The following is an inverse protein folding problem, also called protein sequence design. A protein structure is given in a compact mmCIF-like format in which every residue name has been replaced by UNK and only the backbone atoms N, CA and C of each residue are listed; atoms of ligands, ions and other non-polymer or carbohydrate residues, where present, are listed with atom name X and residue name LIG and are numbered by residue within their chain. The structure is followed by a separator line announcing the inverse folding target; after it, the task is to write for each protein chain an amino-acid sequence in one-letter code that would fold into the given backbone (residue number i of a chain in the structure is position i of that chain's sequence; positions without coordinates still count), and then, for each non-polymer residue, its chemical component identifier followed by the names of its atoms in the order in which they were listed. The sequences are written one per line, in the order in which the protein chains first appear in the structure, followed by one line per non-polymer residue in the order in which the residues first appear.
data_IF_436570570409
#
_entry.id   IF_436570570409
#
_cell.length_a   1.000
_cell.length_b   1.000
_cell.length_c   1.000
_cell.angle_alpha   90.00
_cell.angle_beta   90.00
_cell.angle_gamma   90.00
#
_symmetry.space_group_name_H-M   'P 1'
#
loop_
_entity.id
_entity.type
_entity.pdbx_description
1 polymer ?
#
# COMPACT_ATOMS: atom_id res chain seq x y z
N UNK A 1 -12.75 24.09 -13.79
CA UNK A 1 -11.69 23.32 -14.31
C UNK A 1 -10.67 23.68 -13.54
N UNK A 2 -10.09 23.20 -12.60
CA UNK A 2 -8.35 22.96 -12.05
C UNK A 2 -8.52 21.89 -11.81
N UNK A 3 -6.94 21.35 -13.04
CA UNK A 3 -6.27 20.18 -12.92
C UNK A 3 -5.67 20.58 -11.81
N UNK A 4 -5.64 19.95 -10.42
CA UNK A 4 -4.78 19.64 -9.28
C UNK A 4 -3.46 19.10 -9.93
N UNK A 5 -2.64 20.19 -10.28
CA UNK A 5 -1.38 19.78 -10.28
C UNK A 5 -0.39 18.55 -8.95
N UNK A 6 0.14 17.97 -10.09
CA UNK A 6 0.64 16.91 -8.82
C UNK A 6 1.55 17.67 -8.72
N UNK A 7 2.07 17.93 -7.41
CA UNK A 7 3.05 18.53 -6.52
C UNK A 7 4.38 17.48 -7.14
N UNK A 8 5.41 18.70 -8.24
CA UNK A 8 6.44 17.21 -7.84
C UNK A 8 7.11 16.60 -7.02
N UNK A 9 7.37 15.71 -7.41
CA UNK A 9 8.01 14.81 -5.98
C UNK A 9 9.44 15.26 -5.70
N UNK A 10 9.99 16.21 -5.40
CA UNK A 10 10.99 16.72 -5.06
C UNK A 10 11.02 17.26 -3.63
N UNK A 11 9.87 17.32 -3.57
CA UNK A 11 10.31 18.25 -1.70
C UNK A 11 10.20 17.43 -1.19
N UNK A 12 10.00 16.05 -0.92
CA UNK A 12 9.90 15.06 0.14
C UNK A 12 11.19 13.91 0.04
N UNK A 13 11.79 14.24 1.16
CA UNK A 13 12.94 12.82 1.24
C UNK A 13 12.78 11.44 0.05
N UNK A 14 13.60 12.06 -0.69
CA UNK A 14 13.36 10.73 -2.29
C UNK A 14 13.74 9.91 -1.54
N UNK A 15 13.62 8.52 -1.29
CA UNK A 15 14.02 7.30 -1.27
C UNK A 15 14.63 6.83 -2.33
N UNK A 16 15.60 7.27 -3.01
CA UNK A 16 16.58 7.15 -4.19
C UNK A 16 16.19 5.92 -4.72
N UNK A 17 16.22 4.44 -4.21
CA UNK A 17 15.88 3.45 -4.50
C UNK A 17 14.35 3.47 -4.76
N UNK A 18 13.80 3.99 -5.11
CA UNK A 18 11.81 4.14 -5.34
C UNK A 18 11.68 5.17 -6.24
N UNK A 19 12.74 5.93 -6.63
CA UNK A 19 12.52 7.45 -7.60
C UNK A 19 12.50 6.74 -8.79
N UNK A 20 13.11 5.95 -9.53
CA UNK A 20 13.25 5.28 -10.76
C UNK A 20 11.66 4.67 -11.47
N UNK A 21 11.99 4.63 -12.84
CA UNK A 21 10.43 3.91 -13.32
C UNK A 21 10.26 2.56 -12.81
N UNK A 22 11.44 2.10 -12.56
CA UNK A 22 11.03 0.61 -12.51
C UNK A 22 10.17 0.35 -11.01
N UNK A 23 10.62 1.78 -10.03
CA UNK A 23 9.68 1.66 -8.69
C UNK A 23 8.40 1.82 -8.61
N UNK A 24 7.69 1.96 -9.87
CA UNK A 24 6.03 2.20 -10.40
C UNK A 24 5.61 0.76 -10.50
N UNK A 25 6.21 0.00 -10.99
CA UNK A 25 5.14 -1.45 -10.96
C UNK A 25 5.04 -2.27 -10.29
N UNK A 26 5.92 -1.53 -8.97
CA UNK A 26 4.67 -2.31 -7.29
C UNK A 26 3.39 -1.81 -7.48
N UNK A 27 2.93 -0.14 -7.40
CA UNK A 27 2.22 0.25 -7.50
C UNK A 27 0.80 -0.38 -8.73
N UNK A 28 1.35 -0.15 -10.06
CA UNK A 28 0.47 -1.00 -11.05
C UNK A 28 0.38 -2.39 -10.71
N UNK A 29 0.81 -3.26 -10.38
CA UNK A 29 0.64 -4.95 -10.01
C UNK A 29 -0.22 -4.89 -8.55
N UNK A 30 0.17 -3.77 -7.70
CA UNK A 30 -1.02 -3.28 -6.22
C UNK A 30 -2.23 -2.97 -6.67
N UNK A 31 -2.57 -2.34 -7.44
CA UNK A 31 -3.81 -1.67 -8.28
C UNK A 31 -4.35 -2.66 -8.83
N UNK A 32 -3.79 -3.55 -9.80
CA UNK A 32 -4.05 -4.48 -10.89
C UNK A 32 -5.03 -5.41 -9.73
N UNK A 33 -4.25 -6.13 -8.66
CA UNK A 33 -4.73 -6.89 -7.86
C UNK A 33 -6.11 -6.25 -6.83
N UNK A 34 -6.50 -5.34 -6.69
CA UNK A 34 -7.85 -4.76 -5.81
C UNK A 34 -8.57 -4.49 -6.95
N UNK A 35 -8.53 -4.22 -7.83
CA UNK A 35 -9.48 -3.84 -9.00
C UNK A 35 -10.67 -4.20 -9.08
N UNK A 36 -11.43 -5.19 -8.16
CA UNK A 36 -12.43 -5.57 -7.94
C UNK A 36 -13.25 -5.33 -6.48
N UNK A 37 -12.56 -4.24 -5.96
CA UNK A 37 -12.45 -3.81 -4.31
C UNK A 37 -13.66 -2.69 -4.47
N UNK A 38 -14.61 -2.66 -4.06
CA UNK A 38 -15.70 -1.61 -3.66
C UNK A 38 -14.74 -0.47 -2.71
N UNK A 39 -13.79 -0.41 -2.07
CA UNK A 39 -13.26 0.34 -1.40
C UNK A 39 -11.61 0.10 -1.22
N UNK A 40 -10.77 0.56 -1.29
CA UNK A 40 -9.16 0.72 -1.15
C UNK A 40 -8.70 1.37 -0.20
N UNK A 41 -7.91 0.55 0.81
CA UNK A 41 -6.97 1.05 2.08
C UNK A 41 -5.29 0.77 1.46
N UNK A 42 -4.35 1.90 1.28
CA UNK A 42 -3.65 1.55 1.21
C UNK A 42 -2.59 2.43 2.61
N UNK A 43 -1.65 1.25 2.67
CA UNK A 43 -0.81 2.09 3.84
C UNK A 43 0.63 2.16 3.81
N UNK A 44 1.02 2.95 3.77
CA UNK A 44 2.35 3.14 3.66
C UNK A 44 2.72 3.23 2.16
N UNK A 45 1.66 4.01 1.45
CA UNK A 45 2.31 4.42 -0.25
C UNK A 45 3.55 5.58 -0.07
N UNK A 46 4.20 6.31 0.74
CA UNK A 46 5.09 6.94 0.77
C UNK A 46 4.78 8.59 -0.16
N UNK A 47 5.41 8.37 -1.01
CA UNK A 47 4.91 10.03 -1.92
C UNK A 47 3.87 9.70 -3.06
N UNK A 48 4.36 8.03 -3.24
CA UNK A 48 3.53 7.38 -4.67
C UNK A 48 2.74 6.47 -4.33
N UNK A 49 1.32 6.99 -3.92
CA UNK A 49 0.17 5.77 -3.57
C UNK A 49 -0.54 5.11 -5.05
N UNK A 50 -0.87 3.98 -4.67
CA UNK A 50 -1.40 3.38 -5.79
C UNK A 50 -2.86 4.38 -6.34
N UNK A 51 -3.19 5.24 -6.17
CA UNK A 51 -4.20 5.46 -6.34
C UNK A 51 -4.09 6.19 -7.81
N UNK A 52 -3.21 7.06 -8.39
CA UNK A 52 -3.15 7.16 -10.01
C UNK A 52 -2.81 5.82 -10.80
N UNK A 53 -2.92 4.69 -10.22
CA UNK A 53 -3.02 3.47 -10.86
C UNK A 53 -3.68 2.51 -10.87
N UNK A 54 -4.93 3.16 -10.44
CA UNK A 54 -6.22 2.55 -10.44
C UNK A 54 -7.14 2.75 -11.33
N UNK A 55 -7.64 2.13 -12.17
CA UNK A 55 -8.26 1.96 -13.49
C UNK A 55 -9.78 1.30 -13.29
N UNK A 56 -10.27 1.03 -11.98
CA UNK A 56 -11.60 0.87 -11.97
C UNK A 56 -12.09 2.00 -11.56
N UNK A 57 -13.40 1.71 -10.77
CA UNK A 57 -14.17 2.97 -10.41
C UNK A 57 -14.48 2.38 -8.70
N UNK A 58 -13.55 2.17 -7.69
CA UNK A 58 -13.85 2.04 -6.09
C UNK A 58 -15.03 3.39 -6.25
N UNK A 59 -15.97 2.80 -4.80
CA UNK A 59 -16.47 4.38 -4.01
C UNK A 59 -15.42 5.26 -3.36
N UNK A 60 -14.12 4.07 -2.69
CA UNK A 60 -13.51 5.11 -1.66
C UNK A 60 -11.75 4.83 -1.97
N UNK A 61 -11.11 5.61 -2.08
CA UNK A 61 -9.76 5.43 -1.59
C UNK A 61 -9.47 6.12 -0.57
N UNK A 62 -8.39 5.21 0.06
CA UNK A 62 -7.62 5.79 1.68
C UNK A 62 -6.37 5.51 1.76
N UNK A 63 -5.22 6.45 1.46
CA UNK A 63 -3.88 6.19 1.71
C UNK A 63 -3.53 6.95 2.90
N UNK A 64 -2.68 6.09 4.10
CA UNK A 64 -2.15 6.55 4.90
C UNK A 64 -0.83 6.26 5.06
N UNK A 65 -0.03 7.59 5.34
CA UNK A 65 1.75 7.58 5.49
C UNK A 65 1.98 8.91 5.91
N UNK A 66 2.77 8.87 6.94
CA UNK A 66 3.37 10.18 7.49
C UNK A 66 4.15 10.99 6.62
N UNK A 67 4.54 10.25 5.03
CA UNK A 67 5.32 11.59 4.05
C UNK A 67 4.02 11.80 2.73
N UNK A 68 2.91 10.63 2.91
CA UNK A 68 2.09 11.37 1.66
C UNK A 68 1.61 12.92 2.36
N UNK A 69 1.28 13.84 1.06
CA UNK A 69 0.97 15.06 1.05
C UNK A 69 -0.99 15.22 1.41
N UNK A 70 -1.36 15.76 2.16
CA UNK A 70 -2.84 15.46 2.43
C UNK A 70 -3.57 15.77 1.15
N UNK A 71 -4.84 14.83 1.03
CA UNK A 71 -5.01 15.28 -0.36
C UNK A 71 -6.42 14.69 -0.26
N UNK A 72 -7.36 15.24 -1.02
CA UNK A 72 -8.37 15.17 -1.24
C UNK A 72 -10.03 15.14 -2.06
N UNK A 73 -10.53 14.44 -2.68
CA UNK A 73 -11.28 14.36 -3.82
C UNK A 73 -12.63 13.82 -3.93
N UNK A 74 -13.50 14.10 -4.20
CA UNK A 74 -14.87 13.51 -4.76
C UNK A 74 -15.04 12.80 -6.20
N UNK A 75 -13.84 12.22 -6.94
CA UNK A 75 -13.97 12.02 -7.93
C UNK A 75 -12.23 11.23 -8.12
N UNK A 76 -12.31 10.38 -9.07
CA UNK A 76 -10.98 9.10 -9.56
C UNK A 76 -11.20 9.32 -10.97
N UNK A 77 -10.67 9.46 -11.77
CA UNK A 77 -10.51 9.45 -13.34
C UNK A 77 -11.93 9.84 -13.96
N UNK A 78 -12.20 11.48 -13.43
CA UNK A 78 -13.64 11.50 -13.73
C UNK A 78 -15.05 10.49 -13.70
N UNK A 79 -15.01 9.87 -12.22
CA UNK A 79 -15.92 9.12 -11.80
C UNK A 79 -15.64 9.42 -10.28
N UNK A 80 -17.15 9.06 -9.68
CA UNK A 80 -16.99 9.47 -8.72
C UNK A 80 -16.34 8.32 -7.63
N UNK A 81 -15.70 8.97 -6.59
CA UNK A 81 -15.08 8.12 -6.02
C UNK A 81 -14.36 9.32 -4.06
N UNK A 82 -14.66 8.78 -3.65
CA UNK A 82 -14.12 9.54 -2.10
C UNK A 82 -12.78 9.46 -2.35
N UNK A 83 -12.03 10.49 -2.51
CA UNK A 83 -10.36 10.17 -2.43
C UNK A 83 -10.10 10.88 -1.62
N UNK A 84 -9.11 10.13 -0.44
CA UNK A 84 -8.43 10.97 0.73
C UNK A 84 -7.27 10.28 0.36
N UNK A 85 -6.29 11.60 0.70
CA UNK A 85 -4.29 10.91 1.31
C UNK A 85 -4.42 11.52 2.63
N UNK A 86 -3.83 10.92 3.73
CA UNK A 86 -3.71 11.62 5.11
C UNK A 86 -2.11 11.36 5.49
N UNK A 87 -1.48 12.29 5.48
CA UNK A 87 -0.21 12.66 6.44
C UNK A 87 0.05 12.13 7.67
N UNK A 88 0.04 11.25 7.83
CA UNK A 88 -0.85 10.34 9.59
C UNK A 88 0.17 8.89 9.96
N UNK A 89 0.22 8.41 10.93
CA UNK A 89 0.85 7.14 11.21
C UNK A 89 -0.53 6.54 11.11
N UNK A 90 -0.78 5.44 10.40
CA UNK A 90 -1.96 4.34 10.18
C UNK A 90 -2.42 4.04 11.87
N UNK A 91 -1.87 4.18 12.68
CA UNK A 91 -2.68 4.25 13.94
C UNK A 91 -3.25 5.44 14.50
N UNK A 92 -3.03 6.18 14.01
CA UNK A 92 -4.16 7.00 14.56
C UNK A 92 -4.98 7.54 13.72
N UNK A 93 -5.63 7.01 12.77
CA UNK A 93 -6.77 6.90 11.94
C UNK A 93 -8.05 5.68 12.10
N UNK A 94 -9.14 6.31 12.20
CA UNK A 94 -10.35 5.43 12.22
C UNK A 94 -10.49 4.40 11.50
N UNK A 95 -10.77 3.36 10.79
CA UNK A 95 -11.17 2.71 9.59
C UNK A 95 -12.76 2.27 9.86
N UNK A 96 -13.32 2.55 9.46
CA UNK A 96 -14.54 2.24 9.01
C UNK A 96 -15.26 1.57 7.75
N UNK A 97 -14.36 0.18 7.79
CA UNK A 97 -14.87 -0.43 6.69
C UNK A 97 -15.87 -1.59 7.04
N UNK A 98 -16.76 -2.10 6.33
CA UNK A 98 -17.21 -3.51 6.55
C UNK A 98 -16.47 -4.36 6.02
N UNK A 99 -16.58 -5.75 6.77
CA UNK A 99 -15.62 -6.57 6.51
C UNK A 99 -15.97 -6.86 5.08
N UNK A 100 -14.91 -7.77 4.23
CA UNK A 100 -14.51 -7.96 3.14
C UNK A 100 -15.33 -6.81 2.04
N UNK A 101 -15.12 -5.66 2.21
CA UNK A 101 -16.04 -4.53 1.43
C UNK A 101 -14.45 -3.69 1.05
N UNK A 102 -12.83 -4.11 1.21
CA UNK A 102 -12.42 -3.44 0.46
C UNK A 102 -11.16 -3.90 0.27
N UNK A 103 -10.03 -3.66 -0.48
CA UNK A 103 -8.46 -4.06 -0.86
C UNK A 103 -7.70 -3.22 0.08
N UNK A 104 -6.75 -4.25 0.96
CA UNK A 104 -5.58 -4.04 1.57
C UNK A 104 -4.34 -3.46 0.62
N UNK A 105 -3.68 -2.90 1.00
CA UNK A 105 -2.29 -2.71 -0.22
C UNK A 105 -1.32 -2.15 1.27
N UNK A 106 -0.11 -2.77 1.00
CA UNK A 106 1.00 -2.83 1.69
C UNK A 106 2.33 -2.59 1.13
N UNK A 107 2.73 -1.22 0.27
CA UNK A 107 3.85 -1.03 -0.27
C UNK A 107 4.74 -1.08 0.26
N UNK A 108 6.21 -1.32 0.07
CA UNK A 108 7.69 -1.28 0.78
C UNK A 108 7.22 -1.39 2.53
N UNK A 109 6.69 -2.69 2.52
CA UNK A 109 6.38 -2.81 4.23
C UNK A 109 7.28 -2.26 5.01
N UNK A 110 7.57 -1.72 5.92
CA UNK A 110 8.14 -1.23 7.26
C UNK A 110 7.67 -0.79 8.52
N UNK A 111 6.61 -1.24 9.01
CA UNK A 111 5.78 -0.74 10.14
C UNK A 111 6.52 -0.63 11.15
N UNK A 112 6.83 0.47 11.78
CA UNK A 112 7.38 0.73 13.28
C UNK A 112 6.06 0.67 14.17
N UNK A 113 6.73 0.44 15.59
CA UNK A 113 5.89 0.83 16.52
C UNK A 113 5.71 2.00 16.72
N UNK A 114 4.17 2.57 17.61
CA UNK A 114 4.10 4.03 17.54
C UNK A 114 3.87 3.69 19.09
N UNK A 115 4.48 4.82 20.00
CA UNK A 115 4.54 4.92 21.35
C UNK A 115 4.12 2.91 21.83
N UNK A 116 3.20 3.09 22.79
CA UNK A 116 3.19 1.59 23.46
C UNK A 116 2.27 0.67 22.02
N UNK A 117 1.75 1.38 21.14
CA UNK A 117 1.36 0.43 20.24
C UNK A 117 2.35 -0.61 19.09
N UNK A 118 2.24 -1.75 19.40
CA UNK A 118 2.98 -3.12 18.38
C UNK A 118 2.63 -2.71 16.75
N UNK A 119 3.49 -2.39 16.15
CA UNK A 119 3.47 -3.05 14.54
C UNK A 119 2.53 -3.80 13.93
N UNK A 120 2.63 -4.54 14.64
CA UNK A 120 1.81 -6.08 14.29
C UNK A 120 0.48 -6.10 15.54
N UNK A 121 -0.30 -5.06 15.10
CA UNK A 121 -1.17 -4.96 16.34
C UNK A 121 -2.17 -5.36 16.60
N UNK A 122 -3.37 -5.77 17.44
CA UNK A 122 -4.72 -5.60 17.14
C UNK A 122 -5.36 -5.14 15.70
N UNK A 123 -5.26 -3.71 15.92
CA UNK A 123 -5.39 -2.79 14.52
C UNK A 123 -5.15 -3.20 13.00
N UNK A 124 -4.09 -3.52 12.92
CA UNK A 124 -3.50 -4.28 11.72
C UNK A 124 -4.14 -5.41 11.27
N UNK A 125 -4.08 -6.60 12.51
CA UNK A 125 -4.56 -8.04 11.66
C UNK A 125 -5.62 -8.03 11.60
N UNK A 126 -6.85 -6.72 12.58
CA UNK A 126 -8.12 -6.50 12.16
C UNK A 126 -8.37 -6.33 10.85
N UNK A 127 -7.66 -5.26 10.25
CA UNK A 127 -7.98 -4.71 9.03
C UNK A 127 -7.58 -5.87 7.90
N UNK A 128 -6.27 -6.58 8.16
CA UNK A 128 -5.99 -7.39 7.54
C UNK A 128 -6.91 -8.84 6.83
N UNK A 129 -7.60 -9.27 8.37
CA UNK A 129 -8.31 -10.39 8.36
C UNK A 129 -9.85 -10.15 7.79
N UNK A 130 -9.96 -8.83 7.50
CA UNK A 130 -11.25 -7.81 7.36
C UNK A 130 -11.19 -7.97 6.16
N UNK A 131 -10.44 -7.53 5.41
CA UNK A 131 -9.79 -7.18 3.92
C UNK A 131 -10.52 -8.37 3.08
N UNK A 132 -11.14 -7.79 1.99
CA UNK A 132 -11.44 -8.96 0.32
C UNK A 132 -9.88 -9.59 0.17
N UNK A 133 -8.82 -8.44 -0.40
CA UNK A 133 -7.52 -8.79 -0.94
C UNK A 133 -7.03 -7.82 0.01
N UNK A 134 -5.83 -8.76 0.45
CA UNK A 134 -4.14 -8.01 1.05
C UNK A 134 -3.55 -8.35 0.02
N UNK A 135 -3.01 -7.60 -0.46
CA UNK A 135 -1.59 -7.23 -1.08
C UNK A 135 0.13 -6.58 -0.38
N UNK A 136 0.91 -7.56 -0.57
CA UNK A 136 2.20 -7.22 0.50
C UNK A 136 3.27 -7.16 -0.49
N UNK A 137 4.31 -5.87 0.06
CA UNK A 137 5.28 -5.73 -0.97
C UNK A 137 6.42 -5.63 0.08
N UNK A 138 7.83 -6.05 -0.01
CA UNK A 138 8.87 -5.49 0.62
C UNK A 138 9.96 -6.05 -0.16
N UNK A 139 10.97 -5.30 0.52
CA UNK A 139 12.49 -6.37 -0.24
C UNK A 139 13.02 -6.99 0.72
N UNK A 140 13.45 -8.06 0.68
CA UNK A 140 13.51 -9.18 1.77
C UNK A 140 14.97 -8.56 2.65
N UNK A 141 15.76 -7.46 2.25
CA UNK A 141 16.65 -7.01 2.50
C UNK A 141 16.39 -5.82 3.99
N UNK A 142 15.23 -5.68 3.99
CA UNK A 142 14.54 -4.66 5.02
C UNK A 142 14.06 -5.77 6.12
N UNK A 143 14.92 -5.63 7.12
CA UNK A 143 14.62 -6.76 8.30
C UNK A 143 13.43 -6.82 8.99
N UNK A 144 12.88 -5.63 8.95
CA UNK A 144 11.61 -5.26 9.79
C UNK A 144 10.44 -6.15 9.09
N UNK A 145 10.54 -5.82 7.89
CA UNK A 145 9.34 -7.05 6.91
C UNK A 145 9.58 -8.35 7.29
N UNK A 146 10.70 -8.76 6.68
CA UNK A 146 11.12 -10.11 6.76
C UNK A 146 11.05 -10.58 7.82
N UNK A 147 11.08 -10.04 9.13
CA UNK A 147 10.68 -10.83 10.62
C UNK A 147 8.79 -10.48 10.90
N UNK A 148 8.33 -9.72 10.37
CA UNK A 148 6.72 -9.31 10.34
C UNK A 148 5.76 -10.10 9.70
N UNK A 149 6.11 -10.05 8.40
CA UNK A 149 5.43 -10.62 7.17
C UNK A 149 5.29 -11.87 7.14
N UNK A 150 6.35 -12.90 7.59
CA UNK A 150 5.94 -14.49 7.83
C UNK A 150 4.91 -14.34 8.90
N UNK A 151 4.67 -13.58 9.73
CA UNK A 151 3.21 -13.84 10.75
C UNK A 151 1.96 -13.38 10.24
N UNK A 152 1.94 -12.27 8.93
CA UNK A 152 0.88 -12.43 8.08
C UNK A 152 0.47 -13.01 7.21
N UNK A 153 1.39 -13.99 6.55
CA UNK A 153 1.16 -15.06 5.53
C UNK A 153 0.34 -16.27 6.42
N UNK A 154 0.95 -16.54 7.31
CA UNK A 154 1.15 -17.61 8.19
C UNK A 154 -0.89 -17.36 8.96
N UNK A 155 -1.31 -16.58 8.56
CA UNK A 155 -2.77 -16.11 9.88
C UNK A 155 -4.02 -17.05 8.75
N UNK A 156 -4.48 -18.13 9.86
CA UNK A 156 -5.38 -18.74 9.65
C UNK A 156 -6.88 -18.20 8.83
N UNK A 157 -6.86 -17.32 8.93
CA UNK A 157 -8.08 -16.60 8.18
C UNK A 157 -7.52 -16.29 6.92
N UNK A 158 -6.76 -16.37 6.49
CA UNK A 158 -5.98 -15.99 4.78
C UNK A 158 -5.27 -17.34 4.32
N UNK A 159 -5.60 -17.07 2.83
CA UNK A 159 -5.25 -18.16 1.65
C UNK A 159 -3.87 -17.42 0.69
N UNK A 160 -3.21 -17.86 0.35
CA UNK A 160 -2.18 -17.31 -0.85
C UNK A 160 -3.06 -17.39 -1.79
N UNK A 161 -3.32 -16.20 -2.47
CA UNK A 161 -3.93 -16.36 -3.80
C UNK A 161 -2.59 -16.87 -4.61
N UNK A 162 -1.85 -15.77 -4.49
CA UNK A 162 -0.25 -15.93 -5.44
C UNK A 162 0.74 -15.15 -4.41
N UNK A 163 1.95 -15.28 -4.99
CA UNK A 163 3.23 -14.94 -4.63
C UNK A 163 4.45 -14.96 -5.82
N UNK A 164 5.41 -13.88 -6.03
CA UNK A 164 6.17 -13.84 -6.62
C UNK A 164 7.23 -13.01 -6.27
N UNK A 165 8.58 -12.92 -7.24
CA UNK A 165 9.49 -11.57 -6.81
C UNK A 165 9.58 -11.22 -8.17
N UNK A 166 9.88 -9.75 -7.61
CA UNK A 166 10.41 -8.55 -8.72
C UNK A 166 11.81 -8.60 -8.67
N UNK A 167 12.85 -8.62 -9.98
CA UNK A 167 13.72 -8.09 -9.68
C UNK A 167 13.97 -6.52 -10.38
N UNK A 168 13.80 -5.32 -9.59
CA UNK A 168 13.85 -4.65 -10.19
C UNK A 168 15.13 -3.17 -10.63
N UNK A 169 15.04 -3.05 -11.97
CA UNK A 169 16.43 -2.60 -12.10
C UNK A 169 16.10 -1.18 -13.55
N UNK A 170 17.14 -0.36 -12.59
CA UNK A 170 17.10 1.03 -13.08
C UNK A 170 18.05 2.04 -12.83
N UNK A 171 18.84 2.79 -12.96
CA UNK A 171 19.69 3.88 -13.06
C UNK A 171 19.91 4.32 -11.23
N UNK A 172 18.24 4.62 -10.44
CA UNK A 172 18.10 5.12 -9.29
C UNK A 172 18.64 3.65 -8.56
N UNK A 173 17.75 2.61 -8.87
CA UNK A 173 17.96 1.37 -7.37
C UNK A 173 19.29 0.66 -8.03
N UNK A 174 20.08 1.11 -8.68
CA UNK A 174 21.26 -0.42 -9.28
C UNK A 174 22.39 -0.32 -8.18
N UNK A 175 22.67 0.15 -7.65
CA UNK A 175 23.19 -0.51 -6.67
C UNK A 175 22.28 -0.47 -4.95
N UNK A 176 21.72 -0.08 -5.30
CA UNK A 176 20.47 -0.67 -3.67
C UNK A 176 20.29 -1.89 -3.57
N UNK A 177 20.65 -2.43 -2.11
CA UNK A 177 20.25 -3.90 -2.00
C UNK A 177 18.67 -3.88 -1.69
N UNK A 178 17.71 -3.25 -2.61
CA UNK A 178 16.38 -3.44 -2.19
C UNK A 178 15.86 -3.39 -3.91
N UNK A 179 16.66 -3.99 -4.87
CA UNK A 179 16.21 -4.44 -6.42
C UNK A 179 15.30 -5.63 -5.82
N UNK A 180 15.96 -6.61 -5.34
CA UNK A 180 14.66 -7.62 -4.99
C UNK A 180 13.78 -7.79 -4.44
N UNK A 181 12.20 -7.71 -4.86
CA UNK A 181 10.95 -7.21 -3.98
C UNK A 181 10.11 -8.85 -3.92
N UNK A 182 9.55 -9.21 -2.34
CA UNK A 182 8.84 -10.04 -2.44
C UNK A 182 7.28 -9.44 -2.57
N UNK A 183 6.90 -9.90 -3.49
CA UNK A 183 5.32 -9.63 -3.74
C UNK A 183 3.93 -10.85 -3.62
N UNK A 184 3.47 -10.61 -2.51
CA UNK A 184 2.34 -11.47 -2.13
C UNK A 184 1.35 -10.79 -2.00
N UNK A 185 0.02 -11.62 -2.71
CA UNK A 185 -1.59 -11.48 -2.62
C UNK A 185 -2.21 -12.55 -1.71
N UNK A 186 -2.78 -12.27 -0.93
CA UNK A 186 -3.43 -13.03 0.26
C UNK A 186 -5.54 -12.90 -0.08
N UNK A 187 -5.89 -13.97 -0.10
CA UNK A 187 -7.45 -13.56 0.14
C UNK A 187 -8.11 -14.40 1.25
N UNK A 188 -9.11 -13.73 1.91
CA UNK A 188 -9.87 -14.79 2.75
C UNK A 188 -9.88 -16.46 2.57
N UNK A 189 -9.72 -17.30 3.57
CA UNK A 189 -9.59 -18.57 3.29
C UNK A 189 -10.80 -19.39 3.06
N UNK A 190 -12.05 -18.88 3.63
CA UNK A 190 -13.59 -19.05 3.55
C UNK A 190 -14.36 -18.15 4.57
#
# INVERSE_FOLDING_TARGET
MSQAEYLPANVFDSLPHLSGPAAEIRQVLAAHFVRDCENIVEIGGHIRPITSYLTHTPKSVLSVDPKTPDYESSELNGKPCHVRHLSRKFQEVEYDFSPFSYGLVLLGYSLKPFGKREPLGQLLFSLIDNAKVVVIEYPPELERATSQVPEIIARPSLKMHCNFALDLHDAAIEDSPYTRRLFYVLHPAG
#
